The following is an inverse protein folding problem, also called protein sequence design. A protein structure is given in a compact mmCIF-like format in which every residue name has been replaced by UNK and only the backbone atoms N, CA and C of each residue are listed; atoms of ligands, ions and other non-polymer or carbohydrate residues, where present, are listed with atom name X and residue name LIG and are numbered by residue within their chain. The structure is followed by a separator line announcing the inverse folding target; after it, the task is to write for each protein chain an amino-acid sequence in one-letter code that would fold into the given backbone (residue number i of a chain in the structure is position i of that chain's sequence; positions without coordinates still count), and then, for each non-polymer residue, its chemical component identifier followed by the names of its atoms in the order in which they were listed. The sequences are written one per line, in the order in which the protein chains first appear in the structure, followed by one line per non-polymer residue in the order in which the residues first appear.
data_IF_477789010940
#
_entry.id   IF_477789010940
#
_cell.length_a   1.000
_cell.length_b   1.000
_cell.length_c   1.000
_cell.angle_alpha   90.00
_cell.angle_beta   90.00
_cell.angle_gamma   90.00
#
_symmetry.space_group_name_H-M   'P 1'
#
loop_
_entity.id
_entity.type
_entity.pdbx_description
1 polymer ?
#
# COMPACT_ATOMS: atom_id res chain seq x y z
N UNK A 1 6.19 24.95 31.63
CA UNK A 1 6.98 24.72 30.22
C UNK A 1 8.03 23.71 31.11
N UNK A 2 7.69 22.48 31.74
CA UNK A 2 9.18 21.57 32.21
C UNK A 2 9.30 20.42 30.90
N UNK A 3 8.32 19.99 29.75
CA UNK A 3 8.94 18.93 28.86
C UNK A 3 10.13 19.58 27.92
N UNK A 4 10.07 20.69 27.99
CA UNK A 4 11.24 20.82 27.06
C UNK A 4 12.48 21.13 27.78
N UNK A 5 12.73 21.19 28.77
CA UNK A 5 14.10 21.51 29.36
C UNK A 5 14.79 19.78 29.78
N UNK A 6 13.60 18.85 30.01
CA UNK A 6 13.94 17.37 30.18
C UNK A 6 14.77 16.70 28.69
N UNK A 7 14.23 17.58 27.47
CA UNK A 7 14.72 16.87 26.56
C UNK A 7 16.29 17.36 26.32
N UNK A 8 16.17 18.56 26.12
CA UNK A 8 17.64 19.52 26.60
C UNK A 8 18.32 18.97 26.85
N UNK A 9 18.42 18.55 28.38
CA UNK A 9 19.10 17.50 29.27
C UNK A 9 19.69 16.34 28.94
N UNK A 10 18.64 15.31 28.38
CA UNK A 10 18.46 14.27 27.72
C UNK A 10 19.48 13.98 26.07
N UNK A 11 19.48 15.78 25.59
CA UNK A 11 20.10 15.74 24.47
C UNK A 11 21.82 15.95 24.42
N UNK A 12 22.33 16.50 25.76
CA UNK A 12 23.76 17.24 26.44
C UNK A 12 23.89 16.08 27.06
N UNK A 13 23.47 15.29 27.63
CA UNK A 13 23.54 14.07 28.23
C UNK A 13 23.77 13.08 26.93
N UNK A 14 23.08 12.56 26.20
CA UNK A 14 23.75 12.01 24.83
C UNK A 14 24.76 12.29 23.90
N UNK A 15 25.16 13.26 24.17
CA UNK A 15 26.24 14.15 23.57
C UNK A 15 27.59 13.42 24.15
N UNK A 16 27.47 14.08 25.61
CA UNK A 16 28.51 13.89 26.35
C UNK A 16 28.91 12.43 26.83
N UNK A 17 27.78 11.69 26.63
CA UNK A 17 27.77 9.95 26.39
C UNK A 17 28.71 9.40 25.51
N UNK A 18 28.01 10.10 23.97
CA UNK A 18 28.96 9.74 22.67
C UNK A 18 30.39 10.07 22.70
N UNK A 19 30.78 10.81 23.58
CA UNK A 19 32.09 11.50 23.52
C UNK A 19 33.54 10.54 24.58
N UNK A 20 32.27 9.73 25.04
CA UNK A 20 33.09 8.47 25.98
C UNK A 20 32.94 7.26 26.06
N UNK A 21 32.06 7.01 25.11
CA UNK A 21 31.70 6.12 24.51
C UNK A 21 31.40 5.76 23.53
N UNK A 22 32.38 5.61 22.08
CA UNK A 22 32.28 5.76 20.50
C UNK A 22 30.47 4.97 20.09
N UNK A 23 29.77 4.93 20.71
CA UNK A 23 28.27 4.63 20.57
C UNK A 23 28.02 4.55 19.41
N UNK A 24 28.42 6.34 18.79
CA UNK A 24 27.96 6.74 17.47
C UNK A 24 28.74 6.73 16.29
N UNK A 25 29.24 6.00 15.64
CA UNK A 25 30.73 6.17 14.73
C UNK A 25 29.89 6.91 13.39
N UNK A 26 30.45 8.21 13.57
CA UNK A 26 29.97 9.31 12.65
C UNK A 26 29.82 8.71 10.89
N UNK A 27 30.63 7.91 10.88
CA UNK A 27 30.56 6.95 9.45
C UNK A 27 29.20 5.89 9.04
N UNK A 28 28.78 5.49 10.03
CA UNK A 28 27.66 4.68 10.17
C UNK A 28 26.39 5.75 10.24
N UNK A 29 26.34 6.40 10.71
CA UNK A 29 25.13 7.56 10.74
C UNK A 29 25.51 8.02 9.64
N UNK A 30 25.97 8.54 9.20
CA UNK A 30 25.87 9.09 8.09
C UNK A 30 25.05 8.63 6.72
N UNK A 31 25.63 7.41 6.86
CA UNK A 31 25.36 6.02 5.68
C UNK A 31 24.19 5.76 5.99
N UNK A 32 24.17 5.65 7.31
CA UNK A 32 22.74 5.07 7.65
C UNK A 32 21.31 5.87 7.30
N UNK A 33 21.51 7.45 7.77
CA UNK A 33 20.66 8.60 7.84
C UNK A 33 20.66 8.93 6.30
N UNK A 34 21.58 8.38 5.29
CA UNK A 34 21.37 8.96 4.35
C UNK A 34 20.35 7.54 3.47
N UNK A 35 21.01 6.51 3.58
CA UNK A 35 20.03 5.22 3.36
C UNK A 35 18.39 5.70 3.80
N UNK A 36 17.75 5.96 5.34
CA UNK A 36 16.57 6.52 5.93
C UNK A 36 16.04 7.00 5.05
N UNK A 37 16.78 8.31 4.68
CA UNK A 37 16.33 9.67 3.83
C UNK A 37 16.03 9.15 2.44
N UNK A 38 16.61 8.59 1.78
CA UNK A 38 16.78 7.47 0.47
C UNK A 38 15.19 6.78 0.59
N UNK A 39 15.56 5.71 1.75
CA UNK A 39 14.05 5.29 1.76
C UNK A 39 12.71 6.46 1.99
N UNK A 40 12.98 7.48 3.15
CA UNK A 40 11.88 7.77 3.26
C UNK A 40 11.36 8.92 2.15
N UNK A 41 12.15 9.35 1.50
CA UNK A 41 12.16 10.09 0.09
C UNK A 41 11.32 9.18 -1.10
N UNK A 42 11.66 7.98 -1.07
CA UNK A 42 11.35 6.75 -2.03
C UNK A 42 9.73 6.72 -1.71
N UNK A 43 9.32 7.05 -0.16
CA UNK A 43 7.89 6.61 0.43
C UNK A 43 7.32 8.05 0.24
N UNK A 44 7.74 9.03 0.40
CA UNK A 44 6.77 11.00 -0.03
C UNK A 44 6.91 10.21 -1.37
N UNK A 45 7.69 10.04 -2.44
CA UNK A 45 7.61 9.94 -3.91
C UNK A 45 6.36 9.39 -4.12
N UNK A 46 6.30 8.47 -3.82
CA UNK A 46 5.14 7.23 -3.38
C UNK A 46 3.46 7.74 -2.89
N UNK A 47 4.21 8.64 -1.66
CA UNK A 47 2.32 8.83 -1.50
C UNK A 47 2.20 10.15 -1.65
N UNK A 48 3.07 11.16 -2.67
CA UNK A 48 2.50 12.00 -3.75
C UNK A 48 2.09 11.50 -4.64
N UNK A 49 2.63 10.06 -5.32
CA UNK A 49 2.35 9.80 -6.61
C UNK A 49 0.44 9.37 -6.45
N UNK A 50 0.64 8.71 -5.52
CA UNK A 50 -1.42 7.90 -4.92
C UNK A 50 -2.14 9.35 -4.39
N UNK A 51 -1.58 10.28 -3.69
CA UNK A 51 -2.26 11.63 -3.39
C UNK A 51 -2.77 12.63 -4.90
N UNK A 52 -1.99 12.31 -6.28
CA UNK A 52 -1.79 12.97 -6.87
C UNK A 52 -3.35 12.61 -8.25
N UNK A 53 -2.83 11.25 -8.11
CA UNK A 53 -3.94 10.18 -8.98
C UNK A 53 -4.99 10.29 -8.31
N UNK A 54 -5.18 10.64 -6.73
CA UNK A 54 -6.21 10.54 -5.83
C UNK A 54 -7.13 12.13 -6.65
N UNK A 55 -6.25 12.45 -6.14
CA UNK A 55 -6.64 14.38 -6.61
C UNK A 55 -7.43 14.45 -7.42
N UNK A 56 -6.81 13.89 -8.83
CA UNK A 56 -6.82 13.92 -10.32
C UNK A 56 -8.37 13.34 -10.28
N UNK A 57 -8.10 12.32 -9.76
CA UNK A 57 -9.60 11.23 -9.65
C UNK A 57 -10.90 12.06 -9.44
N UNK A 58 -11.00 12.84 -8.37
CA UNK A 58 -11.63 13.83 -7.58
C UNK A 58 -11.85 15.01 -8.33
N UNK A 59 -11.19 15.35 -8.70
CA UNK A 59 -11.19 16.26 -9.61
C UNK A 59 -12.22 16.26 -11.11
N UNK A 60 -11.83 15.48 -11.39
CA UNK A 60 -12.84 14.57 -12.88
C UNK A 60 -13.68 13.96 -12.11
N UNK A 61 -14.18 13.59 -11.36
CA UNK A 61 -15.74 13.30 -10.85
C UNK A 61 -16.89 14.76 -10.21
N UNK A 62 -15.56 15.89 -9.98
CA UNK A 62 -16.42 16.99 -9.00
C UNK A 62 -17.14 17.93 -10.38
N UNK A 63 -16.23 17.50 -12.05
CA UNK A 63 -17.13 17.90 -12.71
C UNK A 63 -18.48 17.46 -13.73
N UNK A 64 -18.29 16.16 -12.86
CA UNK A 64 -19.79 15.30 -13.59
C UNK A 64 -21.05 16.37 -12.64
N UNK A 65 -20.49 17.18 -11.25
CA UNK A 65 -21.73 17.42 -10.86
C UNK A 65 -22.07 16.85 -9.25
N UNK A 66 -22.78 17.84 -8.35
CA UNK A 66 -22.32 17.65 -6.95
C UNK A 66 -23.11 16.13 -6.76
N UNK A 67 -24.34 15.76 -7.53
CA UNK A 67 -24.97 14.49 -7.19
C UNK A 67 -24.28 13.07 -7.72
N UNK A 68 -23.69 12.70 -8.77
CA UNK A 68 -22.08 12.24 -8.89
C UNK A 68 -21.10 11.99 -8.05
N UNK A 69 -20.31 13.44 -7.54
CA UNK A 69 -19.70 13.64 -6.51
C UNK A 69 -19.75 13.46 -5.30
N UNK A 70 -21.29 13.33 -4.49
CA UNK A 70 -21.68 12.36 -3.65
C UNK A 70 -21.84 11.32 -3.72
N UNK A 71 -21.98 10.46 -5.08
CA UNK A 71 -21.74 9.07 -4.74
C UNK A 71 -20.32 8.12 -4.76
N UNK A 72 -19.55 9.12 -5.85
CA UNK A 72 -18.28 8.87 -5.39
C UNK A 72 -17.81 8.48 -4.21
N UNK A 73 -18.10 10.23 -3.58
CA UNK A 73 -17.22 9.92 -1.98
C UNK A 73 -17.76 9.01 -1.54
N UNK A 74 -19.09 8.41 -1.39
CA UNK A 74 -19.49 7.47 -0.83
C UNK A 74 -18.35 5.81 -0.35
N UNK A 75 -18.81 5.77 -1.79
CA UNK A 75 -17.51 4.60 -2.70
C UNK A 75 -16.39 4.78 -1.88
N UNK A 76 -15.69 6.05 -2.38
CA UNK A 76 -14.27 6.26 -2.36
C UNK A 76 -13.84 5.90 -0.05
N UNK A 77 -14.85 6.37 0.42
CA UNK A 77 -15.06 6.37 1.73
C UNK A 77 -14.63 4.67 2.30
N UNK A 78 -16.07 4.14 1.81
CA UNK A 78 -16.11 2.38 1.95
C UNK A 78 -14.44 1.57 1.61
N UNK A 79 -14.69 2.32 0.23
CA UNK A 79 -13.03 1.98 0.04
C UNK A 79 -11.80 2.07 0.69
N UNK A 80 -11.91 3.13 1.32
CA UNK A 80 -10.60 3.16 1.92
C UNK A 80 -10.53 2.55 3.57
N UNK A 81 -11.87 2.52 4.14
CA UNK A 81 -12.19 2.10 5.23
C UNK A 81 -11.43 0.59 5.30
N UNK A 82 -11.95 -0.34 4.18
CA UNK A 82 -11.32 -1.59 4.13
C UNK A 82 -9.79 -1.72 3.31
N UNK A 83 -9.41 -0.77 2.54
CA UNK A 83 -8.21 -0.71 2.34
C UNK A 83 -7.22 -0.27 3.84
N UNK A 84 -7.53 0.41 4.97
CA UNK A 84 -7.02 0.39 6.33
C UNK A 84 -7.01 -0.98 6.73
N UNK A 85 -7.98 -1.69 6.88
CA UNK A 85 -7.93 -3.03 7.32
C UNK A 85 -7.24 -3.96 6.32
N UNK A 86 -7.04 -3.76 5.14
CA UNK A 86 -5.58 -4.69 4.55
C UNK A 86 -4.26 -4.18 4.88
N UNK A 87 -4.50 -3.23 5.06
CA UNK A 87 -3.00 -2.17 5.60
C UNK A 87 -2.33 -2.27 7.02
N UNK A 88 -3.57 -3.11 7.89
CA UNK A 88 -3.35 -3.23 8.87
C UNK A 88 -2.73 -5.14 8.83
N UNK A 89 -3.07 -5.83 7.85
CA UNK A 89 -2.81 -7.13 7.59
C UNK A 89 -1.18 -6.79 7.25
N UNK A 90 -1.17 -5.86 5.92
CA UNK A 90 0.32 -5.88 5.41
C UNK A 90 1.43 -5.28 6.60
N UNK A 91 0.85 -4.78 7.33
CA UNK A 91 1.73 -4.32 8.31
C UNK A 91 2.41 -5.51 9.55
N UNK A 92 1.50 -6.40 9.59
CA UNK A 92 1.56 -7.39 10.55
C UNK A 92 2.82 -8.15 10.16
N UNK A 93 2.26 -8.27 8.39
CA UNK A 93 3.03 -9.29 7.23
C UNK A 93 4.52 -9.04 7.76
N UNK A 94 4.84 -7.46 7.86
CA UNK A 94 6.34 -7.04 7.62
C UNK A 94 6.97 -7.18 8.48
N UNK A 95 6.01 -7.06 10.01
CA UNK A 95 7.15 -7.64 10.92
C UNK A 95 7.73 -8.50 11.52
N UNK A 96 6.44 -9.42 11.03
CA UNK A 96 7.09 -11.32 10.91
C UNK A 96 8.06 -11.43 10.00
N UNK A 97 8.06 -10.83 8.44
CA UNK A 97 8.52 -11.09 7.85
C UNK A 97 10.35 -10.44 7.95
N UNK A 98 10.30 -9.22 8.55
CA UNK A 98 11.18 -8.62 8.72
C UNK A 98 12.20 -9.15 10.10
N UNK A 99 11.30 -10.09 11.26
CA UNK A 99 12.25 -10.61 12.07
C UNK A 99 12.83 -11.86 11.90
N UNK A 100 11.76 -12.35 10.64
CA UNK A 100 12.38 -13.85 10.58
C UNK A 100 13.88 -13.37 9.18
N UNK A 101 13.21 -12.26 8.38
CA UNK A 101 14.41 -12.12 7.66
C UNK A 101 16.08 -11.62 8.05
N UNK A 102 15.84 -11.11 9.51
CA UNK A 102 16.77 -10.16 10.09
C UNK A 102 17.52 -11.64 10.81
N UNK A 103 17.07 -12.81 11.09
CA UNK A 103 17.43 -13.99 12.02
C UNK A 103 18.22 -14.87 10.70
N UNK A 104 17.60 -14.10 9.58
CA UNK A 104 18.22 -15.58 8.23
C UNK A 104 17.92 -16.46 8.11
N UNK A 105 16.42 -16.72 9.00
CA UNK A 105 15.59 -18.09 8.83
C UNK A 105 14.92 -17.45 7.83
N UNK A 106 15.45 -18.13 6.52
CA UNK A 106 14.70 -18.19 5.05
C UNK A 106 13.47 -18.65 5.21
N UNK A 107 13.53 -20.10 5.72
CA UNK A 107 12.60 -20.80 5.26
C UNK A 107 11.28 -20.91 6.12
N UNK A 108 11.30 -20.02 8.10
CA UNK A 108 10.14 -19.84 8.32
C UNK A 108 10.06 -17.97 7.45
N UNK A 109 10.75 -17.25 7.30
CA UNK A 109 10.53 -16.51 6.18
C UNK A 109 9.51 -16.46 4.79
N UNK A 110 9.80 -17.45 4.58
CA UNK A 110 8.81 -18.48 3.38
C UNK A 110 7.68 -18.32 3.54
N UNK A 111 7.90 -19.50 4.68
CA UNK A 111 6.01 -19.31 5.26
C UNK A 111 5.48 -18.69 5.82
N UNK A 112 5.69 -17.17 6.06
CA UNK A 112 5.16 -16.31 6.50
C UNK A 112 4.59 -15.55 5.46
N UNK A 113 5.67 -15.37 4.37
CA UNK A 113 5.11 -14.61 2.94
C UNK A 113 4.17 -15.64 1.99
N UNK A 114 4.02 -16.85 2.21
CA UNK A 114 2.97 -17.52 1.43
C UNK A 114 1.48 -17.46 2.85
N UNK A 115 1.70 -17.79 3.72
CA UNK A 115 0.42 -17.20 4.28
C UNK A 115 -0.36 -16.26 4.47
N UNK A 116 0.71 -14.94 4.54
CA UNK A 116 0.40 -13.83 4.49
C UNK A 116 -0.24 -13.55 3.59
N UNK A 117 -0.07 -13.88 2.13
CA UNK A 117 -0.23 -13.82 1.32
C UNK A 117 -1.65 -14.37 0.60
N UNK A 118 -1.91 -15.75 1.07
CA UNK A 118 -2.91 -16.53 1.31
C UNK A 118 -4.12 -16.09 2.16
N UNK A 119 -3.76 -15.59 3.39
CA UNK A 119 -4.74 -14.42 4.72
C UNK A 119 -5.21 -13.68 3.90
N UNK A 120 -4.76 -12.63 3.18
CA UNK A 120 -4.66 -11.83 2.49
C UNK A 120 -5.45 -11.75 1.42
N UNK A 121 -5.70 -13.02 0.60
CA UNK A 121 -6.71 -13.57 -0.68
C UNK A 121 -7.35 -13.61 -0.21
N UNK A 122 -7.63 -13.99 0.95
CA UNK A 122 -8.85 -15.15 1.34
C UNK A 122 -10.02 -13.38 2.33
N UNK A 123 -9.37 -12.77 3.00
CA UNK A 123 -9.74 -11.99 3.34
C UNK A 123 -10.17 -10.78 2.06
N UNK A 124 -9.00 -10.54 1.44
CA UNK A 124 -9.98 -9.70 0.15
C UNK A 124 -10.94 -9.78 -0.54
N UNK A 125 -10.68 -11.26 -0.97
CA UNK A 125 -12.32 -11.43 -1.40
C UNK A 125 -13.28 -12.28 -0.85
N UNK A 126 -13.33 -12.06 0.69
CA UNK A 126 -14.50 -12.13 1.80
C UNK A 126 -15.25 -10.95 1.76
N UNK A 127 -14.19 -9.95 1.75
CA UNK A 127 -14.60 -8.44 1.87
C UNK A 127 -15.03 -8.19 0.68
N UNK A 128 -14.95 -8.38 -0.34
CA UNK A 128 -15.78 -7.87 -2.02
C UNK A 128 -16.60 -8.85 -1.91
N UNK A 129 -17.01 -9.60 -1.22
CA UNK A 129 -18.08 -10.80 -1.02
C UNK A 129 -19.61 -10.23 -0.46
N UNK A 130 -18.71 -9.15 0.87
CA UNK A 130 -19.41 -8.99 1.69
C UNK A 130 -20.10 -7.26 1.31
N UNK A 131 -19.01 -6.90 0.38
CA UNK A 131 -19.97 -5.43 0.32
C UNK A 131 -20.59 -5.73 -1.09
N UNK A 132 -20.08 -6.87 -1.91
CA UNK A 132 -20.89 -7.02 -3.00
C UNK A 132 -22.66 -7.02 -2.78
N UNK A 133 -22.94 -7.69 -1.72
CA UNK A 133 -24.15 -7.92 -1.08
C UNK A 133 -25.08 -7.03 -0.09
N UNK A 134 -23.24 -6.77 0.41
CA UNK A 134 -23.75 -5.36 2.17
C UNK A 134 -24.32 -4.23 1.54
N UNK A 135 -23.47 -3.75 0.09
CA UNK A 135 -22.99 -2.03 0.11
C UNK A 135 -24.16 -1.50 0.05
N UNK A 136 -25.69 -2.12 -0.68
CA UNK A 136 -26.75 -1.92 -0.79
C UNK A 136 -27.51 -1.21 0.33
N UNK A 137 -27.70 -1.70 1.16
CA UNK A 137 -27.77 -1.61 2.86
C UNK A 137 -26.93 -0.50 3.11
N UNK A 138 -25.75 -0.49 3.36
CA UNK A 138 -24.69 0.07 3.77
C UNK A 138 -24.89 1.42 3.23
N UNK A 139 -25.29 1.32 1.82
CA UNK A 139 -25.08 2.88 1.18
C UNK A 139 -26.70 3.51 1.88
N UNK A 140 -27.46 3.18 1.61
CA UNK A 140 -28.84 3.70 2.40
C UNK A 140 -28.31 4.03 4.02
N UNK A 141 -27.70 3.69 4.64
CA UNK A 141 -27.21 4.62 5.70
C UNK A 141 -26.70 5.83 6.34
N UNK A 142 -25.78 6.12 4.79
CA UNK A 142 -25.47 7.30 4.55
C UNK A 142 -26.38 8.79 3.80
N UNK A 143 -27.02 8.04 2.85
CA UNK A 143 -28.39 8.93 2.62
C UNK A 143 -29.52 8.46 1.97
N UNK A 144 -30.80 9.45 2.13
CA UNK A 144 -32.23 8.78 1.65
C UNK A 144 -31.76 9.29 0.04
N UNK A 145 -30.98 9.80 -0.47
CA UNK A 145 -31.38 10.58 -1.79
C UNK A 145 -31.24 9.52 -2.88
N UNK A 146 -32.23 9.19 -3.48
CA UNK A 146 -32.28 7.72 -4.53
C UNK A 146 -31.74 8.28 -6.06
N UNK A 147 -31.12 9.49 -6.26
CA UNK A 147 -30.09 10.26 -7.03
C UNK A 147 -28.89 9.53 -6.59
N UNK A 148 -28.00 9.80 -5.87
CA UNK A 148 -27.25 9.35 -4.77
C UNK A 148 -26.74 7.63 -4.90
N UNK A 149 -28.00 6.99 -4.07
CA UNK A 149 -27.92 5.70 -4.02
C UNK A 149 -28.05 5.14 -5.59
N UNK A 150 -28.46 5.51 -6.51
CA UNK A 150 -28.36 4.88 -8.01
C UNK A 150 -26.80 5.05 -8.51
N UNK A 151 -26.04 5.86 -8.20
CA UNK A 151 -24.71 5.75 -8.58
C UNK A 151 -24.04 5.25 -7.73
N UNK A 152 -24.22 5.51 -6.24
CA UNK A 152 -23.80 4.62 -5.49
C UNK A 152 -23.66 3.22 -5.38
N UNK A 153 -24.77 2.71 -5.99
CA UNK A 153 -24.85 0.97 -6.64
C UNK A 153 -24.51 0.63 -7.97
N UNK A 154 -23.97 1.64 -8.86
CA UNK A 154 -23.49 1.47 -9.54
C UNK A 154 -21.57 1.26 -9.31
N UNK A 155 -21.08 2.22 -8.23
CA UNK A 155 -19.69 1.98 -7.82
C UNK A 155 -19.85 0.53 -6.93
N UNK A 156 -20.65 0.19 -6.41
CA UNK A 156 -20.79 -1.28 -6.05
C UNK A 156 -19.55 -2.54 -6.83
N UNK A 157 -19.65 -2.31 -7.97
CA UNK A 157 -18.93 -3.01 -9.24
C UNK A 157 -17.86 -2.76 -9.26
N UNK A 158 -17.10 -1.35 -8.82
CA UNK A 158 -15.94 -0.73 -8.37
C UNK A 158 -15.39 -0.69 -7.27
N UNK A 159 -16.06 -0.69 -6.57
CA UNK A 159 -15.49 -1.40 -4.93
C UNK A 159 -15.19 -3.22 -4.72
N UNK A 160 -16.50 -3.70 -5.19
CA UNK A 160 -16.45 -5.25 -4.90
C UNK A 160 -14.96 -5.95 -5.80
N UNK A 161 -14.86 -5.02 -7.23
CA UNK A 161 -13.89 -6.13 -8.23
C UNK A 161 -12.62 -5.33 -7.92
N UNK A 162 -12.29 -4.25 -7.26
CA UNK A 162 -10.90 -3.70 -6.94
C UNK A 162 -10.25 -4.17 -5.19
N UNK A 163 -11.58 -4.77 -4.45
CA UNK A 163 -11.24 -5.23 -3.03
C UNK A 163 -10.43 -6.67 -3.02
N UNK A 164 -10.14 -7.62 -3.64
CA UNK A 164 -9.33 -8.51 -4.16
C UNK A 164 -7.80 -7.92 -4.35
N UNK A 165 -8.19 -7.39 -5.45
CA UNK A 165 -6.85 -6.55 -6.35
C UNK A 165 -6.28 -5.51 -5.40
N UNK A 166 -6.77 -5.11 -4.53
CA UNK A 166 -6.08 -3.82 -3.41
C UNK A 166 -5.55 -4.73 -2.36
N UNK A 167 -6.11 -5.88 -2.00
CA UNK A 167 -6.07 -6.45 -0.83
C UNK A 167 -4.46 -7.23 -1.12
N UNK A 168 -4.15 -7.92 -2.20
CA UNK A 168 -3.12 -8.43 -2.66
C UNK A 168 -2.00 -7.21 -2.90
N UNK A 169 -2.30 -5.81 -3.41
CA UNK A 169 -1.16 -4.85 -3.60
C UNK A 169 -0.76 -4.32 -2.45
N UNK A 170 -1.43 -4.48 -1.31
CA UNK A 170 -0.83 -3.83 0.15
C UNK A 170 -0.51 -5.50 0.81
N UNK A 171 -0.72 -6.39 0.71
CA UNK A 171 0.25 -7.17 1.23
C UNK A 171 1.71 -7.48 0.40
N UNK A 172 1.47 -7.23 -0.72
CA UNK A 172 2.54 -7.59 -1.87
C UNK A 172 3.96 -6.18 -1.15
N UNK A 173 2.82 -4.87 -0.73
CA UNK A 173 3.54 -3.49 -0.33
C UNK A 173 4.37 -3.80 0.88
N UNK A 174 3.74 -4.62 1.99
CA UNK A 174 4.46 -4.58 2.92
C UNK A 174 5.40 -5.57 3.03
N UNK A 175 5.26 -6.81 2.31
CA UNK A 175 6.45 -8.07 2.34
C UNK A 175 7.95 -7.37 1.75
N UNK A 176 7.27 -6.32 0.59
CA UNK A 176 8.66 -5.48 0.06
C UNK A 176 9.21 -4.49 1.10
N UNK A 177 8.03 -4.20 1.99
CA UNK A 177 9.11 -3.04 2.79
C UNK A 177 9.68 -4.50 4.59
N UNK A 178 8.88 -5.45 4.41
CA UNK A 178 9.99 -6.22 5.34
C UNK A 178 11.26 -7.09 5.01
N UNK A 179 11.89 -6.68 3.86
CA UNK A 179 12.84 -6.95 2.85
C UNK A 179 13.88 -6.17 2.58
N UNK A 180 13.47 -4.69 2.89
CA UNK A 180 13.74 -3.33 2.54
C UNK A 180 13.81 -3.20 0.77
N UNK A 181 13.40 -3.66 -0.25
CA UNK A 181 13.37 -3.55 -1.10
C UNK A 181 12.37 -2.35 -1.55
N UNK A 182 12.58 -1.07 -1.12
CA UNK A 182 12.12 0.00 -1.30
C UNK A 182 12.58 0.84 -2.98
N UNK A 183 13.69 0.41 -3.50
CA UNK A 183 13.91 0.99 -4.81
C UNK A 183 12.98 0.27 -5.49
N UNK A 184 12.70 -0.56 -5.50
CA UNK A 184 11.88 -1.72 -6.78
C UNK A 184 10.52 -1.04 -6.33
N UNK A 185 9.75 -0.96 -5.01
CA UNK A 185 8.87 -0.56 -5.23
C UNK A 185 8.41 0.30 -5.20
N UNK A 186 9.43 2.14 -5.41
CA UNK A 186 9.14 3.56 -5.72
C UNK A 186 9.11 3.58 -7.53
N UNK A 187 9.57 2.56 -8.11
CA UNK A 187 10.12 2.91 -9.43
C UNK A 187 8.64 2.18 -9.64
N UNK A 188 7.89 1.13 -9.55
CA UNK A 188 6.64 0.36 -9.88
C UNK A 188 5.81 1.17 -9.69
N UNK A 189 5.68 2.06 -8.48
CA UNK A 189 4.73 2.64 -7.49
C UNK A 189 4.67 4.15 -9.24
N UNK A 190 5.88 4.67 -9.38
CA UNK A 190 5.70 6.01 -10.46
C UNK A 190 5.53 5.48 -11.80
N UNK A 191 5.58 4.20 -12.13
CA UNK A 191 5.22 4.02 -13.60
C UNK A 191 3.81 3.40 -13.46
N UNK A 192 3.54 2.61 -12.44
CA UNK A 192 1.69 2.53 -12.07
C UNK A 192 1.07 4.16 -12.01
N UNK A 193 1.26 4.35 -11.59
CA UNK A 193 1.08 6.02 -11.86
C UNK A 193 0.98 6.99 -12.63
N UNK A 194 1.62 7.13 -13.85
CA UNK A 194 1.99 7.75 -14.81
C UNK A 194 1.10 7.22 -16.04
N UNK A 195 1.38 5.58 -15.84
CA UNK A 195 0.27 5.15 -16.81
C UNK A 195 -1.22 4.79 -16.73
N UNK A 196 -1.74 4.60 -15.35
CA UNK A 196 -2.86 5.07 -14.79
C UNK A 196 -3.35 6.61 -15.12
N UNK A 197 -2.34 7.84 -14.99
CA UNK A 197 -2.90 9.21 -14.96
C UNK A 197 -2.97 9.11 -16.46
N UNK A 198 -2.32 8.84 -17.59
CA UNK A 198 -2.37 9.08 -18.28
C UNK A 198 -3.58 8.41 -19.40
N UNK A 199 -4.27 7.00 -18.31
CA UNK A 199 -5.33 6.57 -18.89
C UNK A 199 -6.81 7.27 -17.99
N UNK A 200 -6.59 7.86 -17.33
CA UNK A 200 -7.41 9.19 -16.61
C UNK A 200 -8.00 9.82 -17.55
N UNK A 201 -6.92 10.36 -17.81
CA UNK A 201 -7.06 11.71 -18.78
C UNK A 201 -7.75 11.58 -20.37
N UNK A 202 -7.38 10.24 -20.70
CA UNK A 202 -8.30 9.92 -21.93
C UNK A 202 -9.28 9.08 -21.65
N UNK A 203 -9.76 8.09 -20.78
CA UNK A 203 -11.16 7.96 -20.39
C UNK A 203 -11.80 8.85 -19.65
N UNK A 204 -11.83 9.41 -18.90
CA UNK A 204 -12.34 10.29 -18.05
C UNK A 204 -13.06 11.31 -18.80
N UNK A 205 -12.86 11.62 -19.42
CA UNK A 205 -13.57 12.82 -20.70
C UNK A 205 -14.63 11.94 -21.38
N UNK A 206 -14.35 10.85 -21.88
CA UNK A 206 -14.96 9.61 -22.89
C UNK A 206 -16.40 8.93 -22.34
N UNK A 207 -15.66 8.14 -20.79
CA UNK A 207 -16.70 7.53 -20.03
C UNK A 207 -17.26 8.06 -18.70
N UNK A 208 -16.80 9.37 -18.85
CA UNK A 208 -17.31 10.30 -17.21
C UNK A 208 -16.73 9.36 -15.88
N UNK A 209 -17.68 9.28 -15.03
CA UNK A 209 -17.35 8.50 -13.61
C UNK A 209 -16.98 6.68 -13.95
N UNK A 210 -17.38 6.45 -14.94
CA UNK A 210 -17.04 5.20 -15.55
C UNK A 210 -15.48 4.96 -15.62
N UNK A 211 -15.00 6.13 -16.16
CA UNK A 211 -13.75 6.11 -16.83
C UNK A 211 -12.28 6.45 -15.60
N UNK A 212 -13.31 7.20 -14.68
CA UNK A 212 -12.42 7.40 -13.24
C UNK A 212 -12.43 6.26 -12.36
N UNK A 213 -13.40 5.49 -12.01
CA UNK A 213 -13.66 4.01 -12.06
C UNK A 213 -12.35 3.28 -12.56
N UNK A 214 -12.48 3.42 -13.68
CA UNK A 214 -11.41 1.89 -14.57
C UNK A 214 -10.04 2.67 -14.40
N UNK A 215 -10.01 3.93 -13.91
CA UNK A 215 -8.50 4.38 -13.78
C UNK A 215 -7.82 3.80 -12.68
N UNK A 216 -9.08 4.09 -11.59
CA UNK A 216 -8.44 3.50 -10.57
C UNK A 216 -8.10 2.02 -10.01
N UNK A 217 -9.14 1.15 -10.92
CA UNK A 217 -8.71 0.07 -10.91
C UNK A 217 -7.55 -0.53 -11.94
N UNK A 218 -7.47 0.11 -12.81
CA UNK A 218 -5.68 0.05 -13.39
C UNK A 218 -5.25 0.07 -12.49
N UNK A 219 -4.92 1.22 -11.89
CA UNK A 219 -3.82 1.48 -11.00
C UNK A 219 -3.87 0.57 -9.82
N UNK A 220 -4.29 0.13 -9.46
CA UNK A 220 -4.43 -0.92 -8.17
C UNK A 220 -3.94 -1.99 -8.98
N UNK A 221 -4.27 -2.38 -10.39
CA UNK A 221 -4.06 -3.73 -11.03
C UNK A 221 -2.33 -3.81 -10.99
N UNK A 222 -2.07 -2.70 -11.98
CA UNK A 222 -0.54 -2.68 -12.43
C UNK A 222 0.10 -2.65 -10.98
N UNK A 223 -0.40 -2.17 -9.69
CA UNK A 223 0.80 -2.14 -8.42
C UNK A 223 0.34 -3.27 -8.20
N UNK A 224 -0.68 -4.57 -8.04
CA UNK A 224 -0.51 -5.76 -8.01
C UNK A 224 0.19 -7.37 -8.52
N UNK A 225 -0.29 -6.37 -9.94
CA UNK A 225 1.10 -7.50 -10.72
C UNK A 225 2.32 -6.79 -10.95
N UNK A 226 2.79 -6.00 -10.84
CA UNK A 226 4.42 -5.43 -10.59
C UNK A 226 4.76 -5.59 -9.11
N UNK A 227 3.94 -6.16 -8.03
CA UNK A 227 3.93 -6.75 -6.82
C UNK A 227 4.41 -8.14 -7.23
N UNK A 228 3.60 -9.05 -7.70
CA UNK A 228 3.67 -10.29 -7.91
C UNK A 228 4.52 -10.67 -8.97
N UNK A 229 4.48 -9.86 -9.88
CA UNK A 229 5.74 -10.12 -10.72
C UNK A 229 7.58 -9.70 -10.34
N UNK A 230 7.44 -9.23 -9.26
CA UNK A 230 9.34 -9.23 -8.55
C UNK A 230 9.01 -10.46 -7.45
N UNK A 231 7.86 -10.79 -7.17
CA UNK A 231 7.98 -11.78 -6.24
C UNK A 231 8.45 -13.04 -6.77
N UNK A 232 7.71 -13.15 -8.34
CA UNK A 232 7.83 -14.34 -8.94
C UNK A 232 9.57 -14.33 -9.78
N UNK A 233 9.90 -12.88 -10.12
CA UNK A 233 10.87 -13.12 -10.92
C UNK A 233 12.38 -13.40 -10.05
N UNK A 234 12.42 -13.58 -8.56
CA UNK A 234 13.50 -14.06 -7.82
C UNK A 234 14.22 -13.21 -7.79
N UNK A 235 14.53 -11.85 -8.44
CA UNK A 235 15.40 -10.79 -7.60
C UNK A 235 15.84 -10.01 -7.18
N UNK A 236 16.98 -9.80 -6.67
CA UNK A 236 17.19 -9.04 -5.39
C UNK A 236 17.24 -9.68 -3.88
N UNK A 237 16.69 -9.17 -2.80
CA UNK A 237 17.09 -10.08 -1.32
C UNK A 237 15.87 -11.18 -1.48
N UNK A 238 14.95 -11.12 -2.74
CA UNK A 238 14.30 -12.66 -2.64
C UNK A 238 15.08 -13.63 -2.78
N UNK A 239 15.80 -13.82 -3.58
CA UNK A 239 17.13 -15.10 -4.03
C UNK A 239 16.92 -15.67 -2.87
N UNK A 240 17.77 -14.93 -2.03
CA UNK A 240 17.94 -15.32 -0.19
C UNK A 240 16.50 -15.99 0.33
N UNK A 241 15.42 -15.64 -0.10
CA UNK A 241 14.49 -16.18 0.79
C UNK A 241 13.42 -17.62 -0.20
N UNK A 242 13.97 -17.12 -1.68
CA UNK A 242 12.99 -18.19 -2.79
C UNK A 242 14.59 -19.16 -3.16
N UNK A 243 15.82 -19.24 -3.34
CA UNK A 243 16.48 -20.47 -3.52
C UNK A 243 16.47 -21.58 -2.78
N UNK A 244 16.18 -22.38 -3.29
CA UNK A 244 15.93 -23.91 -3.03
C UNK A 244 16.99 -24.69 -2.87
N UNK A 245 18.59 -24.08 -3.03
CA UNK A 245 19.56 -24.90 -2.92
C UNK A 245 20.03 -25.45 -1.94
N UNK A 246 19.78 -25.50 -0.63
CA UNK A 246 19.52 -25.90 0.73
C UNK A 246 19.36 -27.46 0.97
N UNK A 247 18.49 -27.58 -0.19
CA UNK A 247 17.30 -29.05 0.45
C UNK A 247 17.96 -30.13 -0.56
N UNK A 248 19.06 -29.89 -1.49
CA UNK A 248 19.85 -31.19 -2.03
C UNK A 248 20.71 -31.78 -1.58
N UNK A 249 21.51 -31.21 -0.95
CA UNK A 249 22.65 -32.00 0.15
C UNK A 249 22.53 -32.08 1.36
N UNK A 250 21.12 -32.83 1.31
CA UNK A 250 20.72 -33.49 3.03
C UNK A 250 19.85 -34.29 3.26
N UNK A 251 19.53 -35.20 1.70
CA UNK A 251 19.05 -36.65 1.76
C UNK A 251 20.00 -37.10 0.84
#
# INVERSE_FOLDING_TARGET
NLPAVRYVIACILLWKLNSKVVIFSGKIIGGGMIRYLKSGGLLIGRTIAVLLTMTLSTSLAAREGPVPMAGHQLCLQVWLTISLLNDALALAGQALLATEYTKRNYKQARMVLYRVLQIGGVTGTALAIILFFGFGSFSSLFTDDPAVLGIAKSGVWFVAISQPINAVAFVVDGLYYGVSDFAYAAYSMFFAGAISSAFLLVAAPEFGLGGVWAGLILFMSLRAVAGLWRLGSKGGPWNSILSETDLRDKM
#
